data_IF_924378910964
#
_entry.id   IF_924378910964
#
_cell.length_a   1.000
_cell.length_b   1.000
_cell.length_c   1.000
_cell.angle_alpha   90.00
_cell.angle_beta   90.00
_cell.angle_gamma   90.00
#
_symmetry.space_group_name_H-M   'P 1'
#
loop_
_entity.id
_entity.type
_entity.pdbx_description
1 polymer ?
#
# COMPACT_ATOMS: atom_id res chain seq x y z
N UNK A 1 -22.24 28.54 12.80
CA UNK A 1 -21.46 29.55 13.30
C UNK A 1 -20.32 29.42 12.10
N UNK A 2 -20.60 30.71 11.23
CA UNK A 2 -19.92 31.29 10.38
C UNK A 2 -18.48 31.93 11.06
N UNK A 3 -17.33 31.52 10.17
CA UNK A 3 -15.99 32.37 10.21
C UNK A 3 -15.25 31.88 9.30
N UNK A 4 -15.68 33.29 8.16
CA UNK A 4 -14.92 32.79 7.21
C UNK A 4 -13.45 33.81 7.48
N UNK A 5 -12.46 34.16 6.90
CA UNK A 5 -10.77 34.35 6.29
C UNK A 5 -10.08 34.39 5.56
N UNK A 6 -9.67 34.61 4.91
CA UNK A 6 -8.41 34.49 4.20
C UNK A 6 -7.42 34.97 3.77
N UNK A 7 -6.20 34.24 4.13
CA UNK A 7 -4.72 35.34 4.62
C UNK A 7 -4.03 35.45 2.66
N UNK A 8 -4.44 35.96 2.11
CA UNK A 8 -2.87 36.47 0.67
C UNK A 8 -2.23 36.66 1.14
N UNK A 9 -1.21 36.26 0.72
CA UNK A 9 0.54 36.70 0.38
C UNK A 9 0.70 36.91 -0.16
N UNK A 10 0.95 38.11 -0.97
CA UNK A 10 1.44 39.20 -1.95
C UNK A 10 3.15 39.12 -1.55
N UNK A 11 4.18 38.92 -2.05
CA UNK A 11 5.20 39.54 -2.04
C UNK A 11 6.51 39.50 -2.94
N UNK A 12 6.48 40.36 -4.07
CA UNK A 12 7.44 40.09 -4.99
C UNK A 12 9.06 40.74 -4.79
N UNK A 13 9.88 40.48 -5.70
CA UNK A 13 11.15 41.44 -6.09
C UNK A 13 12.41 40.91 -5.75
N UNK A 14 13.56 40.82 -5.59
CA UNK A 14 14.08 41.09 -7.21
C UNK A 14 15.56 39.89 -7.21
N UNK A 15 15.78 39.52 -8.29
CA UNK A 15 16.98 40.13 -9.20
C UNK A 15 18.04 39.63 -8.77
N UNK A 16 18.75 39.12 -10.02
CA UNK A 16 20.56 39.58 -10.19
C UNK A 16 20.69 38.87 -11.49
N UNK A 17 21.11 38.96 -13.04
CA UNK A 17 21.18 38.44 -13.95
C UNK A 17 22.67 37.58 -14.22
N UNK A 18 23.40 37.95 -15.32
CA UNK A 18 24.65 37.05 -15.45
C UNK A 18 24.43 35.43 -15.76
N UNK A 19 25.16 34.71 -16.60
CA UNK A 19 25.64 35.53 -18.03
C UNK A 19 25.56 34.39 -19.11
N UNK A 20 26.02 34.87 -20.39
CA UNK A 20 25.55 34.46 -21.67
C UNK A 20 27.01 33.40 -21.90
N UNK A 21 27.38 32.63 -22.86
CA UNK A 21 28.44 32.14 -23.06
C UNK A 21 27.69 30.92 -24.03
N UNK A 22 28.19 31.46 -25.04
CA UNK A 22 28.25 30.38 -26.72
C UNK A 22 29.31 31.21 -27.60
N UNK A 23 30.29 30.73 -28.81
CA UNK A 23 30.51 29.99 -29.34
C UNK A 23 32.18 29.71 -28.99
N UNK A 24 33.31 29.09 -29.62
CA UNK A 24 33.26 29.20 -31.38
C UNK A 24 33.29 28.35 -32.14
N UNK A 25 33.07 28.30 -33.69
CA UNK A 25 32.91 27.79 -34.61
C UNK A 25 34.38 28.15 -35.52
N UNK A 26 34.97 27.51 -36.01
CA UNK A 26 35.83 27.05 -37.13
C UNK A 26 36.65 25.97 -37.00
N UNK A 27 37.13 25.23 -38.32
CA UNK A 27 37.75 25.62 -39.23
C UNK A 27 37.37 24.42 -40.23
N UNK A 28 37.26 24.68 -41.87
CA UNK A 28 37.00 23.83 -43.10
C UNK A 28 38.72 23.44 -43.17
N UNK A 29 38.51 21.92 -43.53
CA UNK A 29 39.55 21.80 -44.30
C UNK A 29 39.11 20.50 -45.22
N UNK A 30 39.14 20.72 -46.52
CA UNK A 30 38.31 20.16 -47.57
C UNK A 30 40.07 18.70 -48.45
N UNK A 31 39.84 17.85 -47.90
CA UNK A 31 40.99 16.75 -48.50
C UNK A 31 40.47 15.92 -49.52
N UNK A 32 39.86 16.56 -51.08
CA UNK A 32 39.84 15.59 -52.27
C UNK A 32 40.42 14.22 -52.08
N UNK A 33 40.06 13.08 -51.82
CA UNK A 33 40.91 11.50 -52.31
C UNK A 33 39.74 10.74 -52.68
N UNK A 34 40.61 10.49 -54.28
CA UNK A 34 40.35 9.15 -54.92
C UNK A 34 38.99 8.32 -55.11
N UNK A 35 38.21 8.69 -56.01
CA UNK A 35 37.10 7.37 -56.34
C UNK A 35 37.58 6.15 -56.39
N UNK A 36 37.97 5.09 -55.81
CA UNK A 36 37.59 3.79 -56.00
C UNK A 36 36.33 3.07 -55.91
N UNK A 37 35.81 2.70 -56.94
CA UNK A 37 34.63 1.51 -56.92
C UNK A 37 34.53 0.96 -56.22
N UNK A 38 33.04 1.08 -54.97
CA UNK A 38 33.20 -0.40 -54.25
C UNK A 38 32.88 -1.64 -54.26
N UNK A 39 33.01 -2.64 -54.09
CA UNK A 39 32.70 -4.21 -54.50
C UNK A 39 31.38 -4.37 -54.07
N UNK A 40 30.75 -4.68 -55.54
CA UNK A 40 29.00 -5.22 -54.86
C UNK A 40 28.96 -6.22 -53.96
N UNK A 41 29.05 -5.44 -52.50
CA UNK A 41 28.73 -6.20 -51.80
C UNK A 41 26.93 -6.79 -51.28
N UNK A 42 27.11 -8.12 -51.15
CA UNK A 42 25.64 -8.48 -50.85
C UNK A 42 24.63 -7.85 -49.85
N UNK A 43 23.99 -6.64 -49.91
CA UNK A 43 23.32 -5.74 -49.30
C UNK A 43 22.32 -6.84 -48.16
N UNK A 44 22.46 -8.38 -48.90
CA UNK A 44 21.40 -8.91 -48.29
C UNK A 44 21.88 -10.40 -46.88
N UNK A 45 23.07 -10.14 -46.99
CA UNK A 45 23.91 -10.86 -46.12
C UNK A 45 24.04 -9.81 -44.70
N UNK A 46 24.49 -8.46 -44.75
CA UNK A 46 24.30 -7.76 -43.64
C UNK A 46 22.92 -7.26 -43.14
N UNK A 47 21.87 -7.66 -43.73
CA UNK A 47 20.14 -7.31 -43.08
C UNK A 47 19.75 -8.18 -42.12
N UNK A 48 20.75 -9.61 -42.82
CA UNK A 48 20.84 -11.26 -41.93
C UNK A 48 21.45 -11.09 -40.39
N UNK A 49 22.68 -10.30 -40.56
CA UNK A 49 23.29 -10.45 -39.68
C UNK A 49 22.64 -9.43 -38.24
N UNK A 50 22.36 -8.31 -38.92
CA UNK A 50 22.06 -7.02 -37.96
C UNK A 50 20.69 -7.31 -37.56
N UNK A 51 19.74 -7.99 -37.70
CA UNK A 51 18.60 -8.67 -37.58
C UNK A 51 18.91 -9.64 -35.86
N UNK A 52 19.95 -10.76 -36.34
CA UNK A 52 20.36 -12.00 -35.37
C UNK A 52 21.00 -11.02 -34.58
N UNK A 53 21.63 -9.93 -34.51
CA UNK A 53 22.40 -9.26 -33.30
C UNK A 53 21.06 -8.67 -32.64
N UNK A 54 20.62 -7.98 -33.36
CA UNK A 54 19.20 -7.50 -31.88
C UNK A 54 18.34 -8.14 -31.60
N UNK A 55 17.63 -9.25 -31.73
CA UNK A 55 17.78 -10.66 -31.14
C UNK A 55 18.67 -11.26 -30.03
N UNK A 56 19.78 -11.16 -29.92
CA UNK A 56 20.61 -11.51 -29.33
C UNK A 56 20.47 -10.72 -28.10
N UNK A 57 21.16 -9.39 -28.59
CA UNK A 57 20.65 -7.92 -27.62
C UNK A 57 18.94 -8.27 -26.96
N UNK A 58 18.47 -8.25 -27.49
CA UNK A 58 17.08 -8.44 -27.03
C UNK A 58 16.97 -9.59 -25.87
N UNK A 59 17.43 -10.74 -25.98
CA UNK A 59 17.32 -11.56 -25.32
C UNK A 59 18.38 -11.84 -23.90
N UNK A 60 19.73 -10.53 -24.61
CA UNK A 60 20.58 -10.67 -23.08
C UNK A 60 20.20 -9.28 -22.10
N UNK A 61 19.09 -8.26 -23.06
CA UNK A 61 18.72 -7.75 -22.08
C UNK A 61 17.71 -8.35 -21.25
N UNK A 62 16.76 -8.92 -21.71
CA UNK A 62 15.46 -9.83 -20.45
C UNK A 62 16.36 -10.68 -19.74
N UNK A 63 17.66 -11.33 -19.78
CA UNK A 63 18.40 -11.78 -18.88
C UNK A 63 18.49 -11.39 -18.37
N UNK A 64 19.26 -9.72 -18.51
CA UNK A 64 19.79 -9.11 -17.56
C UNK A 64 18.60 -7.97 -16.61
N UNK A 65 17.34 -7.95 -17.33
CA UNK A 65 16.64 -7.29 -16.32
C UNK A 65 15.28 -8.29 -15.93
N UNK A 66 16.03 -10.10 -15.61
CA UNK A 66 15.13 -10.22 -14.55
C UNK A 66 14.86 -10.42 -13.60
N UNK A 67 16.32 -10.13 -12.93
CA UNK A 67 15.84 -10.69 -10.97
C UNK A 67 15.07 -8.71 -10.86
N UNK A 68 14.80 -7.61 -11.38
CA UNK A 68 14.15 -6.67 -11.22
C UNK A 68 12.71 -6.95 -11.40
N UNK A 69 11.96 -7.61 -12.18
CA UNK A 69 10.91 -8.28 -12.82
C UNK A 69 10.26 -9.00 -11.92
N UNK A 70 11.47 -9.88 -10.84
CA UNK A 70 10.70 -10.59 -10.07
C UNK A 70 9.99 -9.92 -9.14
N UNK A 71 8.86 -10.46 -8.89
CA UNK A 71 7.99 -9.92 -7.80
C UNK A 71 8.74 -10.70 -6.46
N UNK A 72 8.23 -9.72 -5.38
CA UNK A 72 9.17 -9.54 -4.35
C UNK A 72 9.26 -11.35 -3.52
N UNK A 73 8.12 -11.34 -3.20
CA UNK A 73 7.39 -12.52 -3.19
C UNK A 73 7.69 -13.85 -4.26
N UNK A 74 7.92 -14.64 -4.01
CA UNK A 74 7.79 -15.59 -5.09
C UNK A 74 6.38 -15.92 -5.23
N UNK A 75 5.77 -16.67 -6.29
CA UNK A 75 4.28 -16.68 -6.73
C UNK A 75 3.52 -18.28 -5.64
N UNK A 76 4.54 -19.02 -5.39
CA UNK A 76 4.16 -19.69 -4.55
C UNK A 76 4.09 -19.69 -3.43
N UNK A 77 4.63 -18.47 -2.80
CA UNK A 77 5.03 -18.55 -1.35
C UNK A 77 4.76 -16.76 -1.36
N UNK A 78 3.37 -16.18 -1.47
CA UNK A 78 2.78 -14.76 -1.17
C UNK A 78 3.57 -14.04 0.04
N UNK A 79 3.40 -15.13 1.00
CA UNK A 79 3.88 -14.15 2.18
C UNK A 79 5.51 -14.75 2.92
N UNK A 80 6.16 -14.89 1.71
CA UNK A 80 7.66 -15.09 2.20
C UNK A 80 8.20 -13.68 2.61
N UNK A 81 7.76 -12.55 2.49
CA UNK A 81 8.42 -11.55 2.74
C UNK A 81 7.65 -11.21 3.58
N UNK A 82 6.22 -11.57 4.44
CA UNK A 82 5.92 -11.35 5.72
C UNK A 82 7.00 -12.39 6.25
N UNK A 83 7.08 -13.86 6.52
CA UNK A 83 8.09 -14.49 7.26
C UNK A 83 9.67 -14.19 7.06
N UNK A 84 9.83 -13.39 5.90
CA UNK A 84 11.30 -12.80 6.11
C UNK A 84 11.42 -11.80 7.50
N UNK A 85 10.84 -11.12 6.74
CA UNK A 85 10.45 -9.31 7.93
C UNK A 85 10.00 -9.88 9.33
N UNK A 86 9.67 -10.92 9.88
CA UNK A 86 9.35 -11.88 11.17
C UNK A 86 10.57 -12.20 11.75
N UNK A 87 11.08 -12.87 10.83
CA UNK A 87 12.28 -13.67 11.14
C UNK A 87 13.55 -12.57 11.76
N UNK A 88 13.54 -11.66 11.23
CA UNK A 88 14.66 -10.72 11.03
C UNK A 88 14.11 -10.06 12.66
N UNK A 89 15.33 -9.73 14.01
CA UNK A 89 15.25 -9.45 14.91
C UNK A 89 14.36 -7.76 15.13
N UNK A 90 14.12 -7.31 15.87
CA UNK A 90 14.02 -5.78 16.43
C UNK A 90 14.97 -4.71 15.54
N UNK A 91 14.41 -3.94 15.29
CA UNK A 91 15.16 -2.64 14.18
C UNK A 91 16.16 -2.19 15.38
N UNK A 92 17.09 -2.15 15.74
CA UNK A 92 18.08 -1.84 16.75
C UNK A 92 17.67 -0.83 17.02
N UNK A 93 17.25 -0.18 18.70
CA UNK A 93 17.27 1.08 19.39
C UNK A 93 15.60 1.59 18.62
N UNK A 94 14.57 0.32 18.16
CA UNK A 94 13.22 1.37 17.53
C UNK A 94 12.16 1.19 18.93
N UNK A 95 12.49 0.60 19.93
CA UNK A 95 11.55 0.78 21.14
C UNK A 95 12.18 1.87 21.97
N UNK A 96 13.42 2.84 21.95
CA UNK A 96 13.44 3.96 22.60
C UNK A 96 13.47 5.31 21.52
N UNK A 97 13.61 4.96 20.07
CA UNK A 97 13.35 6.23 19.37
C UNK A 97 11.86 6.91 19.44
N UNK A 98 12.51 7.83 19.58
CA UNK A 98 10.87 9.07 19.23
C UNK A 98 9.93 9.29 18.19
N UNK A 99 9.05 9.37 17.71
CA UNK A 99 8.53 9.24 16.76
C UNK A 99 9.44 10.35 15.62
N UNK A 100 9.96 11.46 15.93
CA UNK A 100 10.59 12.69 15.26
C UNK A 100 11.91 11.78 14.81
N UNK A 101 12.41 10.83 15.62
CA UNK A 101 13.77 10.00 15.36
C UNK A 101 13.26 8.84 14.19
N UNK A 102 12.12 7.93 14.16
CA UNK A 102 11.78 7.18 13.51
C UNK A 102 11.88 8.18 11.71
N UNK A 103 10.63 9.25 11.79
CA UNK A 103 10.37 10.15 10.51
C UNK A 103 11.97 10.44 9.97
N UNK A 104 12.59 10.91 10.80
CA UNK A 104 14.05 11.45 10.33
C UNK A 104 14.45 10.06 9.74
N UNK A 105 14.44 9.06 10.13
CA UNK A 105 15.58 7.67 9.70
C UNK A 105 14.56 7.29 8.57
N UNK A 106 13.54 7.21 8.43
CA UNK A 106 12.73 6.89 7.28
C UNK A 106 12.65 8.02 6.35
N UNK A 107 12.54 8.99 6.21
CA UNK A 107 13.28 9.99 5.31
C UNK A 107 14.18 9.69 4.96
N UNK A 108 15.32 9.87 5.51
CA UNK A 108 16.70 9.60 5.44
C UNK A 108 17.00 8.22 4.05
N UNK A 109 16.14 7.26 4.53
CA UNK A 109 16.13 5.95 3.69
C UNK A 109 15.44 6.14 2.27
N UNK A 110 14.26 6.77 2.40
CA UNK A 110 13.41 7.51 0.79
C UNK A 110 14.41 8.83 -0.03
N UNK A 111 14.65 9.22 0.60
CA UNK A 111 16.15 10.01 0.36
C UNK A 111 17.27 9.06 -0.61
N UNK A 112 17.68 8.17 0.46
CA UNK A 112 18.66 7.41 -0.52
C UNK A 112 18.13 6.20 -1.42
N UNK A 113 16.71 5.76 -1.57
CA UNK A 113 16.36 4.95 -2.15
C UNK A 113 15.77 5.75 -3.51
N UNK A 114 15.56 7.14 -3.39
CA UNK A 114 15.45 7.97 -4.29
C UNK A 114 16.28 8.32 -5.53
N UNK A 115 17.65 8.42 -5.15
CA UNK A 115 18.97 8.41 -5.66
C UNK A 115 19.37 7.12 -6.29
N UNK A 116 19.45 6.08 -5.40
CA UNK A 116 19.10 4.61 -5.93
C UNK A 116 18.71 4.71 -7.20
N UNK A 117 17.36 4.89 -7.08
CA UNK A 117 16.44 4.49 -8.47
C UNK A 117 16.62 5.24 -9.19
N UNK A 118 17.41 6.92 -9.15
CA UNK A 118 17.77 7.08 -10.33
C UNK A 118 18.80 7.00 -10.77
N UNK A 119 19.80 6.03 -10.09
CA UNK A 119 20.70 5.71 -10.68
C UNK A 119 20.74 4.12 -11.52
N UNK A 120 19.99 3.66 -11.32
CA UNK A 120 19.44 2.52 -11.52
C UNK A 120 18.66 2.96 -13.18
N UNK A 121 17.93 3.87 -13.03
CA UNK A 121 17.31 4.10 -14.14
C UNK A 121 18.34 4.74 -15.23
N UNK A 122 19.65 4.98 -14.82
CA UNK A 122 20.57 5.47 -15.77
C UNK A 122 21.47 4.26 -16.40
N UNK A 123 20.88 3.16 -16.00
CA UNK A 123 22.17 2.15 -16.86
C UNK A 123 23.44 2.03 -15.36
N UNK A 124 23.41 2.20 -14.43
CA UNK A 124 24.54 2.31 -13.47
C UNK A 124 24.89 0.98 -12.84
N UNK A 125 24.46 -0.10 -13.51
CA UNK A 125 25.34 -1.48 -12.94
C UNK A 125 24.20 -2.03 -12.16
N UNK A 126 24.83 -3.15 -12.09
CA UNK A 126 24.28 -4.45 -10.97
C UNK A 126 24.32 -4.21 -9.89
N UNK A 127 25.37 -3.56 -9.02
CA UNK A 127 25.58 -2.94 -8.06
C UNK A 127 24.92 -1.73 -7.32
N UNK A 128 23.50 -1.79 -8.16
CA UNK A 128 22.66 -0.74 -7.79
C UNK A 128 21.64 -1.41 -7.21
N UNK A 129 20.96 -2.47 -7.68
CA UNK A 129 20.04 -3.65 -7.95
C UNK A 129 20.25 -3.98 -5.92
N UNK A 130 20.96 -4.65 -5.67
CA UNK A 130 21.85 -5.06 -4.43
C UNK A 130 21.64 -3.87 -3.71
N UNK A 131 22.12 -2.66 -3.85
CA UNK A 131 21.51 -1.88 -2.85
C UNK A 131 20.22 -1.16 -2.83
N UNK A 132 19.51 -1.17 -3.82
CA UNK A 132 18.13 -0.86 -4.15
C UNK A 132 17.19 -1.44 -2.85
N UNK A 133 17.76 -2.99 -3.10
CA UNK A 133 17.00 -4.36 -2.47
C UNK A 133 17.50 -4.08 -0.68
N UNK A 134 18.49 -3.64 -0.44
CA UNK A 134 18.87 -3.75 0.79
C UNK A 134 18.35 -2.50 1.57
N UNK A 135 18.12 -1.09 0.99
CA UNK A 135 17.41 0.48 1.08
C UNK A 135 15.80 -0.05 1.34
N UNK A 136 15.44 -0.97 0.46
CA UNK A 136 13.92 -1.26 0.60
C UNK A 136 13.89 -2.25 1.76
N UNK A 137 14.87 -3.74 1.95
CA UNK A 137 14.41 -4.21 2.94
C UNK A 137 14.68 -3.62 4.39
N UNK A 138 15.15 -2.29 4.53
CA UNK A 138 15.69 -1.25 5.68
C UNK A 138 14.21 -0.70 5.85
N UNK A 139 14.00 0.54 4.71
CA UNK A 139 12.68 0.55 5.03
C UNK A 139 11.47 -0.17 5.65
N UNK A 140 11.49 -1.39 4.96
CA UNK A 140 10.28 -2.51 5.35
C UNK A 140 10.50 -3.06 6.76
N UNK A 141 12.02 -3.23 7.23
CA UNK A 141 12.03 -3.44 8.21
C UNK A 141 12.29 -2.69 9.63
N UNK A 142 12.44 -1.57 9.00
CA UNK A 142 11.66 -0.02 9.88
C UNK A 142 10.59 -0.48 10.58
N UNK A 143 9.94 -0.19 9.62
CA UNK A 143 8.54 -0.33 9.49
C UNK A 143 7.55 -1.49 10.04
N UNK A 144 8.03 -2.49 9.97
CA UNK A 144 7.51 -3.88 10.82
C UNK A 144 8.05 -3.91 12.36
N UNK A 145 9.13 -3.43 12.70
CA UNK A 145 9.85 -3.47 13.36
C UNK A 145 9.21 -2.47 14.63
N UNK A 146 8.53 -0.85 14.11
CA UNK A 146 7.82 -0.23 15.10
C UNK A 146 6.11 -0.47 14.75
N UNK A 147 5.79 -1.13 13.98
CA UNK A 147 4.52 -2.09 14.53
C UNK A 147 4.73 -3.58 15.13
N UNK A 148 5.74 -3.53 15.44
CA UNK A 148 5.76 -5.04 16.78
C UNK A 148 6.36 -4.47 17.66
N UNK A 149 6.96 -3.73 18.40
CA UNK A 149 6.85 -2.39 19.17
C UNK A 149 5.96 -2.13 19.92
N UNK A 150 4.82 -1.71 19.07
CA UNK A 150 3.77 -1.16 20.00
C UNK A 150 2.81 -2.57 20.37
N UNK A 151 2.88 -3.54 19.95
CA UNK A 151 2.70 -5.04 20.40
C UNK A 151 3.07 -4.74 22.02
N UNK A 152 4.43 -5.23 22.05
CA UNK A 152 4.92 -5.07 23.67
C UNK A 152 4.70 -4.02 24.21
N UNK A 153 4.65 -2.69 23.81
CA UNK A 153 4.39 -1.62 24.26
C UNK A 153 2.84 -0.87 24.98
N UNK A 154 1.81 -1.96 25.16
CA UNK A 154 0.22 -1.59 25.33
C UNK A 154 0.08 -1.42 26.60
N UNK A 155 1.69 -1.29 27.52
CA UNK A 155 1.36 -0.94 28.69
C UNK A 155 2.17 0.76 29.01
N UNK A 156 2.43 1.38 28.01
CA UNK A 156 3.07 2.55 28.01
C UNK A 156 2.35 3.76 27.20
N UNK A 157 1.09 3.26 26.58
CA UNK A 157 -0.29 4.35 25.73
C UNK A 157 0.47 4.96 24.90
N UNK A 158 1.55 4.66 24.11
CA UNK A 158 2.33 5.29 22.88
C UNK A 158 1.15 4.96 21.61
N UNK A 159 0.63 6.05 21.10
CA UNK A 159 -0.28 5.86 19.89
C UNK A 159 0.88 6.00 18.02
N UNK A 160 2.24 5.82 18.32
CA UNK A 160 2.99 6.42 17.30
C UNK A 160 2.83 5.83 16.13
N UNK A 161 2.58 4.57 15.51
CA UNK A 161 2.68 3.93 14.47
C UNK A 161 1.74 4.88 13.38
N UNK A 162 0.50 4.77 13.70
CA UNK A 162 -0.85 5.42 13.17
C UNK A 162 0.21 6.75 12.78
N UNK A 163 0.55 7.85 13.76
CA UNK A 163 1.20 8.81 13.73
C UNK A 163 2.63 8.60 12.77
N UNK A 164 3.36 7.87 12.35
CA UNK A 164 4.51 7.62 11.49
C UNK A 164 3.82 7.51 9.98
N UNK A 165 2.54 7.01 10.05
CA UNK A 165 2.17 7.06 8.78
C UNK A 165 1.57 8.31 8.07
N UNK A 166 0.81 9.33 9.15
CA UNK A 166 0.34 10.12 8.87
C UNK A 166 0.81 11.39 9.18
N UNK A 167 2.20 11.21 9.60
CA UNK A 167 3.01 12.94 9.62
C UNK A 167 4.13 12.70 8.49
N UNK A 168 3.52 13.28 7.83
CA UNK A 168 5.04 14.03 6.84
C UNK A 168 6.62 13.77 7.64
N UNK A 169 7.43 13.20 7.42
CA UNK A 169 8.99 13.09 7.91
C UNK A 169 9.75 14.53 7.34
N UNK A 170 8.80 15.86 6.24
CA UNK A 170 9.79 16.60 6.13
C UNK A 170 9.32 17.57 7.00
N UNK A 171 8.05 18.34 7.38
CA UNK A 171 7.30 18.74 7.99
C UNK A 171 7.12 19.08 9.22
N UNK A 172 6.90 17.27 9.82
CA UNK A 172 6.11 16.95 11.10
C UNK A 172 4.69 17.50 11.14
N UNK A 173 3.78 17.70 9.76
CA UNK A 173 2.60 18.19 9.57
C UNK A 173 1.68 16.91 9.86
N UNK A 174 1.05 16.65 10.54
CA UNK A 174 -0.14 15.12 10.97
C UNK A 174 -1.50 15.41 10.37
N UNK A 175 -1.64 14.45 9.11
CA UNK A 175 -2.59 14.77 8.38
C UNK A 175 -3.47 13.53 9.41
N UNK A 176 -5.40 13.62 9.37
CA UNK A 176 -5.66 12.66 10.03
C UNK A 176 -5.91 11.67 9.32
N UNK A 177 -6.19 11.42 7.89
CA UNK A 177 -6.21 10.24 7.03
C UNK A 177 -5.15 10.06 5.89
N UNK A 178 -4.58 8.94 5.55
CA UNK A 178 -3.98 9.25 4.04
C UNK A 178 -5.08 9.04 3.01
N UNK A 179 -4.19 10.12 2.30
CA UNK A 179 -4.63 10.98 0.77
C UNK A 179 -4.98 9.30 0.12
N UNK A 180 -6.19 9.46 -0.35
CA UNK A 180 -6.82 8.00 -1.13
C UNK A 180 -6.21 8.60 -3.06
N UNK A 181 -6.29 10.00 -3.28
CA UNK A 181 -5.83 10.80 -4.28
C UNK A 181 -4.26 10.20 -4.44
N UNK A 182 -3.66 10.46 -3.69
CA UNK A 182 -1.91 9.96 -3.98
C UNK A 182 -1.84 8.58 -4.19
N UNK A 183 -2.42 7.73 -3.64
CA UNK A 183 -1.93 6.55 -3.76
C UNK A 183 -3.12 5.85 -5.24
N UNK A 184 -3.84 6.33 -5.31
CA UNK A 184 -4.36 6.40 -6.62
C UNK A 184 -3.53 7.00 -8.21
N UNK A 185 -2.87 8.07 -7.61
CA UNK A 185 -2.04 8.86 -8.54
C UNK A 185 -0.59 7.44 -8.85
N UNK A 186 -0.29 7.14 -7.58
CA UNK A 186 0.90 6.45 -7.57
C UNK A 186 0.43 5.09 -8.39
N UNK A 187 -0.72 4.17 -7.98
CA UNK A 187 -0.99 3.20 -8.45
C UNK A 187 -0.86 3.43 -10.00
N UNK A 188 -1.47 4.42 -10.56
CA UNK A 188 -1.56 4.72 -12.11
C UNK A 188 -0.10 4.42 -12.61
N UNK A 189 1.02 5.38 -11.80
CA UNK A 189 2.63 5.72 -12.12
C UNK A 189 2.76 4.14 -11.86
N UNK A 190 2.74 3.40 -11.29
CA UNK A 190 3.79 2.10 -10.85
C UNK A 190 3.04 1.61 -12.20
N UNK A 191 2.42 1.57 -12.69
CA UNK A 191 2.62 0.52 -14.27
C UNK A 191 2.10 -0.85 -14.30
N UNK A 192 0.70 -1.11 -12.84
CA UNK A 192 1.09 -2.44 -12.13
C UNK A 192 0.17 -3.33 -13.22
N UNK A 193 0.44 -4.57 -13.68
CA UNK A 193 0.16 -5.72 -14.51
C UNK A 193 -1.46 -6.13 -14.00
N UNK A 194 -2.10 -6.44 -14.90
CA UNK A 194 -3.56 -6.76 -14.91
C UNK A 194 -3.68 -8.08 -13.74
N UNK A 195 -2.74 -9.10 -13.98
CA UNK A 195 -2.58 -9.93 -12.96
C UNK A 195 -2.04 -9.33 -11.73
N UNK A 196 -1.14 -8.90 -11.67
CA UNK A 196 -0.96 -8.22 -9.78
C UNK A 196 -1.95 -7.65 -9.55
N UNK A 197 -2.73 -6.46 -10.11
CA UNK A 197 -4.05 -5.98 -9.67
C UNK A 197 -5.01 -7.08 -9.14
N UNK A 198 -4.76 -8.28 -9.69
CA UNK A 198 -6.22 -8.86 -9.36
C UNK A 198 -5.32 -9.84 -8.36
N UNK A 199 -4.45 -10.37 -8.22
CA UNK A 199 -3.55 -10.81 -7.08
C UNK A 199 -4.14 -10.05 -5.40
N UNK A 200 -3.53 -8.98 -6.12
CA UNK A 200 -3.85 -7.93 -4.52
C UNK A 200 -5.21 -8.00 -4.44
N UNK A 201 -6.22 -7.75 -5.66
CA UNK A 201 -7.71 -7.64 -5.25
C UNK A 201 -7.93 -9.05 -3.87
N UNK A 202 -7.38 -10.24 -4.83
CA UNK A 202 -8.44 -11.04 -4.21
C UNK A 202 -7.39 -11.58 -2.99
N UNK A 203 -6.28 -11.44 -2.83
CA UNK A 203 -5.85 -11.77 -1.33
C UNK A 203 -6.62 -10.59 -0.90
N UNK A 204 -6.63 -9.80 -0.91
CA UNK A 204 -7.35 -8.55 -0.12
C UNK A 204 -9.03 -8.48 0.52
N UNK A 205 -9.90 -9.86 -0.43
CA UNK A 205 -11.02 -10.07 -0.19
C UNK A 205 -10.82 -10.87 1.21
N UNK A 206 -9.42 -12.18 0.87
CA UNK A 206 -9.18 -13.11 2.32
C UNK A 206 -9.05 -12.58 2.84
N UNK A 207 -7.95 -11.24 3.26
CA UNK A 207 -7.59 -10.59 4.41
C UNK A 207 -9.19 -10.09 5.11
N UNK A 208 -9.92 -9.44 4.46
CA UNK A 208 -11.29 -8.90 4.75
C UNK A 208 -12.07 -9.69 5.58
N UNK A 209 -12.43 -10.93 4.84
CA UNK A 209 -12.64 -12.05 5.48
C UNK A 209 -12.31 -12.51 6.65
N UNK A 210 -11.02 -12.69 6.79
CA UNK A 210 -9.95 -13.64 8.01
C UNK A 210 -10.27 -11.97 9.10
N UNK A 211 -10.32 -10.75 8.53
CA UNK A 211 -10.18 -9.62 9.66
C UNK A 211 -11.76 -9.37 10.14
N UNK A 212 -12.70 -9.69 9.28
CA UNK A 212 -14.14 -9.50 9.86
C UNK A 212 -14.72 -10.05 11.25
N UNK A 213 -14.24 -11.66 11.51
CA UNK A 213 -14.56 -11.85 12.68
C UNK A 213 -13.98 -10.97 14.14
N UNK A 214 -12.60 -10.66 13.94
CA UNK A 214 -11.86 -10.09 15.11
C UNK A 214 -12.05 -8.53 15.29
N UNK A 215 -12.75 -7.78 13.86
CA UNK A 215 -12.95 -6.84 14.39
C UNK A 215 -14.55 -6.31 14.63
N UNK A 216 -15.38 -7.60 14.66
CA UNK A 216 -16.73 -7.81 15.16
C UNK A 216 -16.54 -8.30 16.31
N UNK A 217 -15.70 -8.88 16.98
CA UNK A 217 -15.47 -9.26 18.50
C UNK A 217 -14.93 -8.16 19.06
N UNK A 218 -14.25 -7.15 18.67
CA UNK A 218 -13.42 -6.13 19.10
C UNK A 218 -14.54 -4.85 19.45
N UNK A 219 -15.10 -4.93 18.58
CA UNK A 219 -17.13 -3.73 18.37
C UNK A 219 -17.59 -4.53 19.85
N UNK A 220 -17.79 -5.94 19.60
CA UNK A 220 -18.84 -6.48 20.88
C UNK A 220 -18.30 -6.09 21.76
N UNK A 221 -17.02 -5.57 22.51
CA UNK A 221 -16.45 -5.84 23.65
C UNK A 221 -16.12 -4.63 24.12
N UNK A 222 -16.03 -3.66 23.00
CA UNK A 222 -16.24 -2.12 23.41
C UNK A 222 -17.29 -1.65 23.78
N UNK A 223 -18.48 -2.17 23.07
CA UNK A 223 -20.00 -1.92 23.50
C UNK A 223 -20.15 -2.65 25.29
N UNK A 224 -19.70 -3.74 25.49
CA UNK A 224 -19.87 -4.28 27.06
C UNK A 224 -19.62 -3.66 27.88
N UNK A 225 -18.23 -3.20 27.48
CA UNK A 225 -17.14 -2.38 28.71
C UNK A 225 -18.07 -1.01 28.97
N UNK A 226 -18.52 -0.60 27.75
CA UNK A 226 -19.68 0.78 27.97
C UNK A 226 -20.96 0.52 28.91
N UNK A 227 -21.59 -0.56 28.61
CA UNK A 227 -22.71 -0.90 29.20
C UNK A 227 -22.32 -0.79 31.00
N UNK A 228 -21.00 -1.84 31.49
CA UNK A 228 -20.78 -1.86 32.72
C UNK A 228 -20.57 -0.45 33.54
N UNK A 229 -20.18 0.17 33.16
CA UNK A 229 -19.57 1.46 34.00
C UNK A 229 -20.67 2.21 34.01
N UNK A 230 -22.43 2.26 33.73
CA UNK A 230 -23.46 2.94 34.06
C UNK A 230 -24.00 2.83 35.42
N UNK A 231 -23.84 1.74 36.29
CA UNK A 231 -24.56 0.67 36.96
C UNK A 231 -24.04 1.40 38.67
N UNK A 232 -23.10 1.87 38.72
CA UNK A 232 -22.04 1.96 40.20
C UNK A 232 -22.03 3.37 40.35
N UNK A 233 -22.70 4.50 39.84
CA UNK A 233 -22.84 5.82 40.15
C UNK A 233 -24.41 6.12 41.07
N UNK A 234 -24.97 5.50 40.98
CA UNK A 234 -26.13 6.03 41.84
C UNK A 234 -26.34 5.78 43.40
N UNK A 235 -25.47 5.40 44.04
CA UNK A 235 -25.24 5.92 45.32
C UNK A 235 -24.24 6.40 45.80
N UNK A 236 -24.37 8.09 45.71
CA UNK A 236 -24.37 9.08 47.36
C UNK A 236 -24.84 10.37 46.96
N UNK A 237 -26.00 10.87 47.19
CA UNK A 237 -26.62 11.77 47.56
C UNK A 237 -27.36 11.90 48.69
N UNK A 238 -26.99 11.45 49.36
CA UNK A 238 -27.91 11.65 51.11
C UNK A 238 -26.30 12.81 51.93
N UNK A 239 -26.46 13.82 51.44
CA UNK A 239 -26.07 14.64 52.41
C UNK A 239 -26.05 14.24 53.67
N UNK A 240 -25.37 14.41 54.76
CA UNK A 240 -25.74 15.09 56.14
C UNK A 240 -24.04 15.54 56.17
N UNK A 241 -24.34 16.81 56.76
CA UNK A 241 -23.33 17.32 57.59
C UNK A 241 -23.81 17.15 59.10
N UNK A 242 -22.58 16.66 60.06
CA UNK A 242 -22.86 17.09 61.41
C UNK A 242 -21.56 17.05 61.51
N UNK A 243 -21.13 18.02 62.43
CA UNK A 243 -20.18 18.62 63.78
C UNK A 243 -18.51 17.90 64.49
N UNK A 244 -17.76 18.83 64.34
CA UNK A 244 -16.84 18.51 64.49
C UNK A 244 -17.11 18.45 66.28
N UNK A 245 -16.71 17.51 67.42
CA UNK A 245 -16.08 17.52 68.43
C UNK A 245 -15.72 16.85 69.07
N UNK A 246 -14.47 16.40 70.06
CA UNK A 246 -13.50 15.85 69.93
C UNK A 246 -13.98 15.08 71.01
N UNK A 247 -13.31 13.64 71.06
CA UNK A 247 -13.29 12.78 72.53
C UNK A 247 -12.40 11.55 71.77
N UNK A 248 -11.04 11.19 73.30
CA UNK A 248 -10.44 10.15 72.39
C UNK A 248 -10.79 9.13 73.10
N UNK A 249 -11.20 8.22 72.17
CA UNK A 249 -11.86 6.74 72.15
C UNK A 249 -11.74 6.08 71.24
N UNK A 250 -11.41 4.58 70.61
CA UNK A 250 -10.70 3.39 71.51
C UNK A 250 -10.01 2.65 70.17
N UNK A 251 -8.72 2.35 70.00
CA UNK A 251 -7.76 1.53 69.79
C UNK A 251 -9.10 0.45 68.70
N UNK A 252 -9.76 -0.06 69.84
CA UNK A 252 -10.49 -1.17 69.23
C UNK A 252 -11.96 -0.62 67.95
N UNK A 253 -12.22 0.54 68.26
CA UNK A 253 -13.07 1.17 66.90
C UNK A 253 -12.55 1.03 65.40
N UNK A 254 -11.02 1.33 65.45
CA UNK A 254 -10.19 1.40 64.18
C UNK A 254 -9.72 0.46 63.72
N UNK A 255 -9.98 -0.89 64.59
CA UNK A 255 -9.45 -2.11 64.57
C UNK A 255 -10.91 -2.49 63.63
N UNK A 256 -12.11 -2.18 64.42
CA UNK A 256 -13.22 -2.84 63.83
C UNK A 256 -13.60 -2.43 62.52
N UNK A 257 -13.12 -0.68 62.04
CA UNK A 257 -13.31 -0.42 60.65
C UNK A 257 -12.83 -1.15 59.77
N UNK A 258 -10.98 -1.26 60.03
CA UNK A 258 -10.08 -1.62 59.37
C UNK A 258 -10.61 -3.43 59.00
N UNK A 259 -11.32 -4.02 59.77
CA UNK A 259 -11.81 -5.27 59.30
C UNK A 259 -13.21 -5.24 58.63
N UNK A 260 -14.12 -4.40 58.98
CA UNK A 260 -15.01 -4.02 57.66
C UNK A 260 -14.56 -3.62 56.77
N UNK A 261 -13.69 -2.78 56.41
CA UNK A 261 -12.87 -2.26 55.23
C UNK A 261 -12.20 -3.88 54.44
N UNK A 262 -11.98 -4.54 55.12
CA UNK A 262 -11.32 -5.91 54.43
C UNK A 262 -11.92 -7.00 53.86
N UNK A 263 -13.35 -6.78 54.63
CA UNK A 263 -14.57 -7.70 54.43
C UNK A 263 -15.06 -7.34 52.95
N UNK A 264 -15.21 -5.69 53.20
CA UNK A 264 -15.89 -5.04 51.99
C UNK A 264 -14.91 -5.37 50.63
N UNK A 265 -13.47 -5.03 50.65
CA UNK A 265 -12.86 -5.60 49.76
C UNK A 265 -12.31 -6.96 49.40
N UNK A 266 -12.74 -7.97 50.22
CA UNK A 266 -13.05 -9.48 50.40
C UNK A 266 -14.01 -9.90 49.76
N UNK A 267 -15.19 -9.31 49.69
CA UNK A 267 -16.45 -9.80 50.01
C UNK A 267 -17.45 -8.89 48.51
N UNK A 268 -16.64 -8.08 47.79
CA UNK A 268 -17.69 -7.24 46.93
C UNK A 268 -16.91 -7.34 45.46
N UNK A 269 -15.76 -7.52 44.82
CA UNK A 269 -15.53 -7.23 43.81
C UNK A 269 -14.34 -8.45 43.08
N UNK A 270 -14.08 -9.40 44.02
CA UNK A 270 -13.45 -10.39 43.29
C UNK A 270 -13.95 -11.35 42.40
N UNK A 271 -15.02 -11.48 41.74
CA UNK A 271 -15.53 -11.62 40.45
C UNK A 271 -15.63 -11.03 39.38
N UNK A 272 -15.78 -9.48 39.30
CA UNK A 272 -15.89 -8.24 38.66
C UNK A 272 -14.12 -8.05 38.05
N UNK A 273 -13.23 -8.07 38.93
CA UNK A 273 -12.00 -7.88 38.79
C UNK A 273 -11.66 -8.98 37.71
N UNK A 274 -12.17 -10.27 38.35
CA UNK A 274 -11.55 -11.69 37.60
C UNK A 274 -11.90 -11.42 35.88
N UNK A 275 -13.66 -11.16 35.77
CA UNK A 275 -14.20 -10.71 34.58
C UNK A 275 -13.91 -9.48 34.03
N UNK A 276 -13.32 -8.44 34.73
CA UNK A 276 -12.24 -7.30 33.98
C UNK A 276 -11.06 -7.55 33.91
N UNK A 277 -10.50 -8.73 34.02
CA UNK A 277 -9.04 -9.10 33.89
C UNK A 277 -9.28 -9.91 32.64
N UNK A 278 -10.28 -10.86 32.15
CA UNK A 278 -10.48 -11.63 31.44
C UNK A 278 -11.37 -11.14 30.04
N UNK A 279 -12.09 -9.74 30.38
CA UNK A 279 -11.99 -9.14 29.07
C UNK A 279 -10.89 -8.54 28.37
N UNK A 280 -10.29 -7.91 29.63
CA UNK A 280 -9.09 -6.87 29.13
C UNK A 280 -7.85 -8.22 28.37
N UNK A 281 -7.52 -9.31 28.74
CA UNK A 281 -6.73 -9.89 28.42
C UNK A 281 -7.18 -10.37 26.77
N UNK A 282 -8.54 -10.88 26.81
CA UNK A 282 -9.82 -10.87 25.51
C UNK A 282 -9.22 -9.52 24.62
N UNK A 283 -9.37 -9.19 24.61
CA UNK A 283 -9.18 -7.34 24.53
C UNK A 283 -7.72 -7.27 23.21
N UNK A 284 -6.78 -7.80 24.27
CA UNK A 284 -5.10 -7.47 24.16
C UNK A 284 -5.21 -8.71 23.07
N UNK A 285 -5.47 -9.44 23.25
CA UNK A 285 -5.38 -10.94 22.08
C UNK A 285 -6.29 -10.48 20.70
N UNK A 286 -7.38 -9.95 20.74
CA UNK A 286 -8.05 -9.35 19.55
C UNK A 286 -6.92 -8.56 18.90
N UNK A 287 -6.80 -7.48 19.57
CA UNK A 287 -6.25 -6.21 18.90
C UNK A 287 -4.77 -6.84 18.15
N UNK A 288 -3.97 -7.73 19.13
CA UNK A 288 -2.70 -8.65 18.41
C UNK A 288 -2.81 -9.14 17.03
N UNK A 289 -3.83 -10.08 16.99
CA UNK A 289 -4.15 -10.83 15.85
C UNK A 289 -4.83 -9.68 14.66
N UNK A 290 -5.57 -8.56 15.27
CA UNK A 290 -5.61 -7.45 13.63
C UNK A 290 -5.05 -6.90 13.58
N UNK A 291 -3.71 -6.59 14.45
CA UNK A 291 -2.25 -5.95 14.05
C UNK A 291 -1.26 -6.97 13.31
N UNK A 292 -1.46 -8.18 13.60
CA UNK A 292 -1.04 -9.54 12.85
C UNK A 292 -1.39 -9.57 11.24
N UNK A 293 -2.62 -9.63 10.95
CA UNK A 293 -3.63 -9.91 10.16
C UNK A 293 -3.29 -8.47 9.13
N UNK A 294 -3.59 -7.72 10.06
CA UNK A 294 -2.77 -5.90 9.38
C UNK A 294 -1.40 -6.35 8.24
N UNK A 295 -0.15 -6.36 8.99
CA UNK A 295 0.73 -6.65 8.83
C UNK A 295 0.81 -7.89 7.72
N UNK A 296 0.64 -8.73 7.54
CA UNK A 296 0.04 -10.61 6.74
C UNK A 296 -0.35 -9.68 5.43
N UNK A 297 -1.34 -8.71 5.46
CA UNK A 297 -2.14 -7.97 4.73
C UNK A 297 -1.21 -7.36 4.04
N UNK A 298 -0.56 -6.50 3.97
CA UNK A 298 0.45 -5.53 3.70
C UNK A 298 1.45 -5.76 3.36
N UNK A 299 2.57 -6.80 3.95
CA UNK A 299 3.58 -8.17 3.50
C UNK A 299 2.97 -8.30 1.99
N UNK A 300 1.08 -9.06 2.18
CA UNK A 300 1.00 -9.96 0.85
C UNK A 300 0.91 -8.86 -0.22
N UNK A 301 0.39 -7.55 0.17
CA UNK A 301 0.22 -6.47 -1.15
C UNK A 301 1.65 -6.04 -1.69
N UNK A 302 2.70 -5.67 -0.71
CA UNK A 302 4.23 -5.21 -1.22
C UNK A 302 4.48 -6.52 -1.89
N UNK A 303 4.38 -7.64 -1.40
CA UNK A 303 4.38 -8.67 -2.04
C UNK A 303 4.96 -9.04 -3.29
N UNK A 304 3.46 -8.37 -3.81
CA UNK A 304 3.09 -8.99 -5.44
C UNK A 304 3.55 -8.10 -6.03
N UNK A 305 4.88 -6.94 -5.66
CA UNK A 305 5.37 -5.78 -6.27
C UNK A 305 6.72 -6.15 -6.49
N UNK A 306 7.10 -5.74 -7.75
CA UNK A 306 8.81 -6.20 -7.83
C UNK A 306 9.76 -4.96 -6.99
N UNK A 307 10.44 -5.09 -6.79
CA UNK A 307 11.77 -4.19 -6.16
C UNK A 307 11.78 -3.07 -6.85
N UNK A 308 11.78 -2.71 -7.97
CA UNK A 308 11.22 -1.32 -8.13
C UNK A 308 10.36 -1.08 -8.05
N UNK A 309 9.08 -1.66 -8.19
CA UNK A 309 7.82 -1.08 -7.78
C UNK A 309 7.60 -0.31 -6.85
N UNK A 310 8.05 -1.18 -5.51
CA UNK A 310 8.09 -0.95 -4.14
C UNK A 310 9.10 0.19 -3.98
N UNK A 311 10.30 0.14 -4.42
CA UNK A 311 11.36 1.04 -4.34
C UNK A 311 10.24 2.83 -5.05
N UNK A 312 9.60 2.65 -5.66
CA UNK A 312 8.91 3.73 -6.42
C UNK A 312 7.89 4.14 -6.02
N UNK A 313 6.94 3.34 -5.40
CA UNK A 313 6.08 3.45 -4.05
C UNK A 313 6.38 4.21 -2.81
N UNK A 314 7.70 3.54 -2.45
CA UNK A 314 7.83 4.46 -1.36
C UNK A 314 8.03 6.03 -1.47
N UNK A 315 9.44 5.97 -2.76
CA UNK A 315 9.73 7.89 -3.21
C UNK A 315 8.00 8.60 -3.85
N UNK A 316 7.52 8.05 -4.01
CA UNK A 316 6.14 8.65 -4.73
C UNK A 316 5.18 8.82 -3.65
N UNK A 317 4.97 8.56 -2.65
CA UNK A 317 4.13 8.78 -1.64
C UNK A 317 4.84 9.83 -0.62
N UNK A 318 6.00 9.89 -0.82
CA UNK A 318 7.04 11.09 0.11
C UNK A 318 6.10 12.66 -0.31
N UNK A 319 5.99 13.17 0.88
CA UNK A 319 7.03 13.31 1.98
C UNK A 319 6.48 11.74 3.44
N UNK A 320 5.61 11.15 2.98
CA UNK A 320 4.53 9.99 3.43
C UNK A 320 4.87 9.04 3.42
N UNK A 321 5.08 8.03 4.57
CA UNK A 321 4.56 6.73 4.42
C UNK A 321 3.57 5.89 3.45
N UNK A 322 3.76 4.77 2.56
CA UNK A 322 2.77 4.51 1.53
C UNK A 322 1.52 3.70 2.70
N UNK A 323 0.59 3.96 2.54
CA UNK A 323 -0.25 3.05 3.42
C UNK A 323 -0.82 2.13 2.82
N UNK A 324 -0.56 0.57 3.12
CA UNK A 324 -0.97 -0.44 2.30
C UNK A 324 -2.28 -0.75 2.04
N UNK A 325 -3.25 -0.78 3.09
CA UNK A 325 -4.78 -0.54 2.99
C UNK A 325 -5.17 0.30 1.90
N UNK A 326 -5.10 1.60 1.74
CA UNK A 326 -5.36 2.84 1.26
C UNK A 326 -4.83 2.56 -0.28
N UNK A 327 -3.53 2.31 -0.57
CA UNK A 327 -2.96 1.75 -2.31
C UNK A 327 -3.50 0.38 -2.01
N UNK A 328 -3.93 -0.62 -1.97
CA UNK A 328 -4.79 -1.53 -2.08
C UNK A 328 -6.46 -0.98 -2.26
N UNK A 329 -6.93 -0.09 -2.03
CA UNK A 329 -8.40 0.08 -2.02
C UNK A 329 -8.19 0.82 -3.40
N UNK A 330 -7.03 1.71 -3.14
CA UNK A 330 -6.68 2.33 -4.85
C UNK A 330 -6.88 1.32 -6.16
N UNK A 331 -5.72 0.39 -5.66
CA UNK A 331 -5.80 -0.36 -6.87
C UNK A 331 -7.45 -1.49 -7.08
N UNK A 332 -8.23 -1.37 -6.35
CA UNK A 332 -9.19 -2.46 -6.29
C UNK A 332 -10.22 -1.11 -6.84
N UNK A 333 -10.15 0.24 -6.67
CA UNK A 333 -11.09 1.14 -8.12
C UNK A 333 -10.42 1.09 -8.98
N UNK A 334 -9.13 1.25 -9.43
CA UNK A 334 -8.66 0.94 -10.64
C UNK A 334 -9.20 -0.21 -11.79
N UNK A 335 -9.18 -1.38 -10.77
CA UNK A 335 -9.60 -2.59 -11.30
C UNK A 335 -11.47 -2.37 -11.67
N UNK A 336 -11.54 -1.83 -10.73
CA UNK A 336 -13.68 -1.91 -11.21
C UNK A 336 -13.76 -0.77 -12.60
N UNK A 337 -13.16 0.42 -12.30
CA UNK A 337 -13.04 1.38 -13.55
C UNK A 337 -12.58 0.66 -14.40
N UNK A 338 -11.74 -0.23 -14.70
CA UNK A 338 -11.07 -0.39 -16.14
C UNK A 338 -12.34 -1.52 -16.37
N UNK A 339 -12.93 -2.45 -15.29
CA UNK A 339 -14.03 -3.52 -15.87
C UNK A 339 -15.15 -2.56 -16.48
N UNK A 340 -15.78 -1.20 -15.67
CA UNK A 340 -16.50 -1.01 -15.86
C UNK A 340 -16.39 0.00 -17.69
N UNK A 341 -15.28 0.40 -17.94
CA UNK A 341 -15.13 0.85 -19.12
C UNK A 341 -15.12 -0.26 -20.21
N UNK A 342 -14.67 -1.85 -19.88
CA UNK A 342 -14.38 -2.91 -20.84
C UNK A 342 -15.82 -3.12 -21.28
N UNK A 343 -17.03 -2.80 -19.98
CA UNK A 343 -18.16 -3.35 -20.58
C UNK A 343 -18.97 -2.30 -21.29
N UNK A 344 -18.83 -0.90 -21.10
CA UNK A 344 -19.13 -0.10 -21.71
C UNK A 344 -18.47 -0.27 -23.03
N UNK A 345 -17.48 -0.45 -23.51
CA UNK A 345 -16.92 -0.89 -24.72
C UNK A 345 -17.55 -1.78 -25.76
N UNK A 346 -17.51 -3.03 -25.26
CA UNK A 346 -18.37 -4.28 -25.47
C UNK A 346 -19.92 -4.11 -26.15
N UNK A 347 -20.61 -3.13 -25.12
CA UNK A 347 -21.74 -2.99 -25.83
C UNK A 347 -22.12 -1.90 -26.51
N UNK A 348 -21.02 -0.83 -27.07
CA UNK A 348 -20.80 0.05 -28.06
C UNK A 348 -20.61 -0.67 -28.82
N UNK A 349 -19.81 -1.31 -28.97
CA UNK A 349 -19.48 -2.39 -30.71
C UNK A 349 -20.80 -3.42 -30.63
N UNK A 350 -21.38 -3.77 -29.75
CA UNK A 350 -22.85 -4.63 -30.12
C UNK A 350 -23.48 -3.71 -30.99
N UNK A 351 -24.07 -2.37 -30.32
CA UNK A 351 -24.55 -1.41 -30.73
C UNK A 351 -24.49 -1.28 -32.36
N UNK A 352 -22.92 -1.03 -32.73
CA UNK A 352 -22.62 -0.56 -33.93
C UNK A 352 -22.65 -2.23 -34.63
N UNK A 353 -22.62 -3.15 -34.80
CA UNK A 353 -22.72 -4.21 -35.10
C UNK A 353 -23.95 -4.20 -35.16
N UNK A 354 -25.12 -4.12 -34.72
CA UNK A 354 -26.60 -3.93 -34.94
C UNK A 354 -27.09 -2.90 -35.86
N UNK A 355 -26.25 -1.93 -36.12
CA UNK A 355 -27.20 -0.90 -36.89
C UNK A 355 -26.18 -1.10 -38.24
N UNK A 356 -25.16 -2.08 -38.37
CA UNK A 356 -24.18 -2.80 -39.20
C UNK A 356 -25.72 -3.56 -40.28
N UNK A 357 -25.39 -4.82 -39.73
CA UNK A 357 -26.65 -5.61 -39.98
C UNK A 357 -28.09 -4.92 -40.30
N UNK A 358 -28.68 -3.41 -39.95
CA UNK A 358 -30.04 -3.29 -40.29
C UNK A 358 -30.20 -2.80 -41.61
N UNK A 359 -28.95 -2.03 -42.17
CA UNK A 359 -28.91 -1.24 -43.53
C UNK A 359 -28.69 -2.36 -44.38
N UNK A 360 -28.18 -3.46 -44.75
CA UNK A 360 -28.34 -4.34 -46.09
C UNK A 360 -29.01 -4.52 -46.59
N UNK A 361 -30.61 -4.62 -46.42
CA UNK A 361 -31.35 -5.46 -46.85
C UNK A 361 -32.42 -4.08 -47.91
N UNK A 362 -31.91 -2.81 -48.36
CA UNK A 362 -32.78 -2.39 -49.88
C UNK A 362 -32.22 -2.02 -50.76
N UNK A 363 -31.17 -2.48 -51.57
CA UNK A 363 -31.11 -2.48 -52.62
C UNK A 363 -30.74 -3.65 -53.14
N UNK A 364 -32.06 -4.52 -54.01
CA UNK A 364 -31.46 -5.63 -55.14
C UNK A 364 -32.49 -6.19 -55.42
N UNK A 365 -33.53 -5.23 -56.10
CA UNK A 365 -34.79 -6.26 -56.66
C UNK A 365 -34.58 -6.31 -58.27
N UNK A 366 -33.75 -7.08 -58.63
CA UNK A 366 -34.10 -7.71 -60.28
C UNK A 366 -33.95 -9.46 -59.93
N UNK A 367 -35.50 -9.86 -60.11
CA UNK A 367 -35.87 -10.34 -61.64
C UNK A 367 -35.35 -11.12 -62.01
N UNK A 368 -35.57 -12.73 -62.29
CA UNK A 368 -34.91 -13.60 -63.29
C UNK A 368 -34.73 -14.76 -62.75
N UNK A 369 -35.87 -15.66 -62.59
CA UNK A 369 -35.92 -16.87 -63.38
C UNK A 369 -35.50 -18.15 -62.91
N UNK A 370 -36.41 -19.32 -62.07
CA UNK A 370 -36.37 -20.00 -62.23
C UNK A 370 -35.63 -21.64 -62.90
N UNK A 371 -34.84 -22.21 -62.24
CA UNK A 371 -35.11 -23.82 -62.11
C UNK A 371 -34.51 -24.82 -60.77
N UNK A 372 -35.67 -25.34 -60.42
CA UNK A 372 -35.63 -26.52 -59.87
C UNK A 372 -34.51 -27.23 -59.02
N UNK A 373 -34.87 -28.15 -57.69
CA UNK A 373 -34.49 -28.59 -57.16
C UNK A 373 -34.11 -30.11 -57.29
N UNK A 374 -32.88 -30.63 -56.48
CA UNK A 374 -32.14 -31.94 -55.76
C UNK A 374 -30.94 -31.29 -55.15
N UNK A 375 -30.93 -32.28 -53.96
CA UNK A 375 -31.23 -33.00 -53.38
C UNK A 375 -30.21 -33.72 -52.07
N UNK A 376 -30.73 -34.04 -51.14
CA UNK A 376 -29.60 -34.52 -49.97
C UNK A 376 -28.38 -33.95 -49.55
N UNK A 377 -27.91 -34.49 -48.64
CA UNK A 377 -28.60 -35.63 -47.13
C UNK A 377 -28.15 -34.85 -45.92
N UNK A 378 -28.66 -35.42 -44.92
CA UNK A 378 -28.00 -35.63 -43.58
C UNK A 378 -26.57 -35.89 -43.70
N UNK A 379 -26.02 -34.82 -42.37
CA UNK A 379 -24.94 -36.26 -41.76
C UNK A 379 -24.62 -35.55 -40.40
N UNK A 380 -25.34 -36.23 -39.31
CA UNK A 380 -24.60 -35.65 -38.19
C UNK A 380 -23.56 -36.54 -37.32
N UNK A 381 -22.66 -35.83 -36.59
CA UNK A 381 -21.79 -37.13 -36.00
C UNK A 381 -21.40 -36.50 -34.48
N UNK A 382 -21.68 -37.16 -33.70
CA UNK A 382 -21.22 -36.92 -32.45
C UNK A 382 -19.58 -37.54 -32.04
N UNK A 383 -19.04 -36.98 -31.74
CA UNK A 383 -17.76 -37.70 -30.73
C UNK A 383 -17.30 -36.88 -30.00
N UNK A 384 -16.82 -36.74 -28.63
CA UNK A 384 -16.82 -38.04 -27.74
C UNK A 384 -16.40 -37.25 -26.28
#
# INVERSE_FOLDING_TARGET
MDVNSPCAFNGASSGSAAAAHAPPAAFLQAGQAAAASPPATDTASIAVDHQQQLQRFQQQYQLLTQPLQQIIAPPEDPLALFKHLFQQPMYPGVGSMSLQQLLAEYGQLVRQLAVALQLHEKGLGGSQEARLQELLLRCLYLMSSVGRAKQTEHRTGRPDMLALCLTSYETGEHIPEPSKERHAAVAAALGLSREQKLRITQGSAVFKQLMTPVLTELRQLQQQAGSSSRCSSAVSDSSVCQDASQAPATQQQQQQQRQQLRRQLEGGDLPSLHEQQRHAARMKLLLRKDALLRAAAASYAFGCLSTLQLAQLHVYCSPYYPHPLTFVTAIMEQMEQEQQQQQQGALQQLLLDSESCAGGSSSGRQRGSSSSPHGAAAQAMCIG
#
